data_IF_874988826318
#
_entry.id   IF_874988826318
#
_cell.length_a   1.000
_cell.length_b   1.000
_cell.length_c   1.000
_cell.angle_alpha   90.00
_cell.angle_beta   90.00
_cell.angle_gamma   90.00
#
_symmetry.space_group_name_H-M   'P 1'
#
loop_
_entity.id
_entity.type
_entity.pdbx_description
1 polymer ?
#
# COMPACT_ATOMS: atom_id res chain seq x y z
N UNK A 1 18.95 36.00 -42.66
CA UNK A 1 18.88 34.78 -42.85
C UNK A 1 19.33 34.41 -41.02
N UNK A 2 18.38 34.33 -40.71
CA UNK A 2 17.94 33.58 -39.60
C UNK A 2 18.40 32.89 -38.05
N UNK A 3 18.48 33.80 -37.27
CA UNK A 3 18.82 33.29 -35.78
C UNK A 3 18.07 31.51 -35.27
N UNK A 4 17.56 30.89 -35.92
CA UNK A 4 16.79 30.07 -35.74
C UNK A 4 17.32 29.14 -34.91
N UNK A 5 18.36 28.67 -35.47
CA UNK A 5 19.44 27.48 -35.01
C UNK A 5 19.35 27.58 -33.20
N UNK A 6 19.68 28.57 -32.15
CA UNK A 6 19.70 28.27 -30.79
C UNK A 6 18.07 27.83 -30.27
N UNK A 7 17.65 28.72 -30.89
CA UNK A 7 15.78 28.44 -30.47
C UNK A 7 15.42 27.05 -30.83
N UNK A 8 16.03 26.25 -31.96
CA UNK A 8 15.65 25.54 -32.11
C UNK A 8 16.39 23.69 -31.04
N UNK A 9 17.23 24.58 -30.75
CA UNK A 9 18.36 24.01 -29.51
C UNK A 9 18.13 24.06 -28.68
N UNK A 10 17.27 24.77 -28.33
CA UNK A 10 16.43 25.34 -26.61
C UNK A 10 15.55 24.40 -26.41
N UNK A 11 14.55 24.10 -27.45
CA UNK A 11 13.54 23.34 -27.81
C UNK A 11 13.63 21.98 -27.41
N UNK A 12 14.63 21.80 -28.02
CA UNK A 12 14.72 19.82 -28.45
C UNK A 12 15.65 19.54 -26.78
N UNK A 13 16.27 20.68 -26.14
CA UNK A 13 16.44 20.58 -24.53
C UNK A 13 16.07 19.98 -23.93
N UNK A 14 14.80 20.84 -24.01
CA UNK A 14 13.64 21.34 -22.96
C UNK A 14 12.37 20.07 -23.11
N UNK A 15 12.67 19.24 -24.56
CA UNK A 15 11.99 18.42 -24.81
C UNK A 15 12.18 16.88 -24.20
N UNK A 16 13.99 16.53 -24.28
CA UNK A 16 14.46 15.89 -23.79
C UNK A 16 14.20 14.99 -22.37
N UNK A 17 14.55 16.71 -21.61
CA UNK A 17 14.43 16.78 -20.42
C UNK A 17 12.72 16.46 -19.86
N UNK A 18 11.98 17.32 -20.48
CA UNK A 18 10.43 16.87 -20.00
C UNK A 18 10.07 15.02 -20.45
N UNK A 19 11.01 14.97 -21.28
CA UNK A 19 10.79 13.23 -21.81
C UNK A 19 11.25 12.32 -20.47
N UNK A 20 12.22 12.46 -20.15
CA UNK A 20 13.47 12.05 -19.10
C UNK A 20 12.61 12.44 -17.67
N UNK A 21 12.09 13.43 -17.46
CA UNK A 21 11.08 13.78 -15.93
C UNK A 21 9.86 12.72 -16.25
N UNK A 22 9.27 12.49 -17.37
CA UNK A 22 8.19 11.48 -17.32
C UNK A 22 8.41 10.26 -17.35
N UNK A 23 9.00 9.85 -18.17
CA UNK A 23 9.60 8.77 -18.10
C UNK A 23 10.30 7.99 -16.49
N UNK A 24 11.06 8.67 -16.15
CA UNK A 24 11.62 8.77 -14.52
C UNK A 24 10.08 8.44 -13.65
N UNK A 25 9.23 9.21 -13.97
CA UNK A 25 7.73 9.09 -13.20
C UNK A 25 7.02 8.19 -13.42
N UNK A 26 6.54 7.89 -14.57
CA UNK A 26 6.34 6.50 -14.87
C UNK A 26 6.70 5.26 -14.44
N UNK A 27 8.07 5.02 -14.38
CA UNK A 27 8.96 4.19 -14.02
C UNK A 27 8.69 4.17 -12.14
N UNK A 28 8.84 5.38 -11.71
CA UNK A 28 8.40 5.03 -10.36
C UNK A 28 6.94 4.51 -9.67
N UNK A 29 6.11 5.23 -10.45
CA UNK A 29 4.27 4.55 -10.63
C UNK A 29 4.21 3.46 -10.39
N UNK A 30 5.25 2.62 -11.36
CA UNK A 30 4.96 1.62 -11.88
C UNK A 30 5.17 0.38 -10.64
N UNK A 31 6.37 1.00 -10.03
CA UNK A 31 6.93 0.26 -9.26
C UNK A 31 6.73 0.37 -7.43
N UNK A 32 5.87 1.37 -7.03
CA UNK A 32 5.17 1.90 -6.65
C UNK A 32 4.00 0.83 -6.31
N UNK A 33 3.30 0.48 -6.98
CA UNK A 33 1.68 0.10 -7.59
C UNK A 33 2.34 -1.41 -6.94
N UNK A 34 3.38 -1.94 -8.16
CA UNK A 34 3.37 -3.52 -7.69
C UNK A 34 4.08 -3.82 -5.82
N UNK A 35 4.66 -2.69 -5.25
CA UNK A 35 5.25 -3.00 -3.91
C UNK A 35 3.56 -2.77 -3.25
N UNK A 36 2.76 -2.00 -3.46
CA UNK A 36 1.25 -2.01 -2.64
C UNK A 36 0.49 -3.07 -2.64
N UNK A 37 0.70 -3.59 -4.00
CA UNK A 37 0.01 -4.59 -4.30
C UNK A 37 0.36 -6.04 -3.68
N UNK A 38 1.77 -6.42 -3.52
CA UNK A 38 2.41 -7.18 -2.69
C UNK A 38 2.49 -6.93 -1.05
N UNK A 39 2.31 -6.15 -0.62
CA UNK A 39 2.26 -5.74 0.89
C UNK A 39 0.23 -5.78 1.19
N UNK A 40 -0.08 -5.15 -0.30
CA UNK A 40 -1.66 -5.29 0.43
C UNK A 40 -1.90 -6.60 0.25
N UNK A 41 -1.74 -7.42 -0.56
CA UNK A 41 -2.16 -9.09 -0.91
C UNK A 41 -1.88 -10.00 0.75
N UNK A 42 -0.23 -9.52 1.02
CA UNK A 42 0.03 -10.69 1.84
C UNK A 42 -0.41 -10.03 3.03
N UNK A 43 -0.71 -8.77 3.43
CA UNK A 43 -1.60 -8.43 5.00
C UNK A 43 -3.03 -8.58 4.75
N UNK A 44 -3.86 -8.89 3.66
CA UNK A 44 -5.03 -9.03 3.72
C UNK A 44 -5.21 -10.32 3.51
N UNK A 45 -4.25 -11.26 3.00
CA UNK A 45 -5.16 -12.64 2.84
C UNK A 45 -4.32 -13.19 4.68
N UNK A 46 -3.42 -12.97 5.19
CA UNK A 46 -2.75 -13.43 5.86
C UNK A 46 -3.84 -12.64 7.28
N UNK A 47 -4.48 -11.43 7.51
CA UNK A 47 -5.21 -11.43 8.03
C UNK A 47 -6.91 -11.95 7.78
N UNK A 48 -7.29 -12.19 6.61
CA UNK A 48 -8.46 -13.19 6.81
C UNK A 48 -8.44 -14.10 6.91
N UNK A 49 -6.97 -15.20 6.72
CA UNK A 49 -6.45 -16.53 7.01
C UNK A 49 -6.42 -16.77 8.79
N UNK A 50 -5.89 -15.40 9.47
CA UNK A 50 -5.80 -14.99 11.00
C UNK A 50 -7.38 -15.06 11.58
N UNK A 51 -7.97 -14.19 10.71
CA UNK A 51 -10.03 -14.73 11.52
C UNK A 51 -10.72 -16.04 11.32
N UNK A 52 -9.93 -16.68 10.24
CA UNK A 52 -10.96 -17.93 10.02
C UNK A 52 -9.69 -18.60 11.27
N UNK A 53 -8.61 -18.92 11.56
CA UNK A 53 -8.58 -19.72 12.54
C UNK A 53 -8.84 -19.36 13.86
N UNK A 54 -8.49 -18.00 13.80
CA UNK A 54 -9.52 -17.84 15.55
C UNK A 54 -10.54 -18.09 15.34
N UNK A 55 -11.59 -18.14 14.60
CA UNK A 55 -12.70 -18.42 14.85
C UNK A 55 -12.84 -20.19 14.80
N UNK A 56 -11.92 -20.89 14.96
CA UNK A 56 -11.74 -22.36 14.63
C UNK A 56 -10.89 -22.95 15.62
N UNK A 57 -10.16 -21.81 16.43
CA UNK A 57 -9.32 -22.57 17.30
C UNK A 57 -8.38 -21.47 17.74
N UNK A 58 -8.95 -20.75 18.60
CA UNK A 58 -8.59 -19.76 19.36
C UNK A 58 -7.82 -20.18 20.53
N UNK A 59 -6.29 -20.23 19.35
CA UNK A 59 -5.00 -20.67 20.72
C UNK A 59 -3.90 -19.55 20.34
N UNK A 60 -2.98 -18.90 21.28
CA UNK A 60 -2.12 -18.19 21.05
C UNK A 60 -1.00 -18.49 19.81
N UNK A 61 -1.09 -19.59 19.33
CA UNK A 61 -0.67 -20.48 18.42
C UNK A 61 -1.07 -19.60 16.88
N UNK A 62 -2.45 -18.85 16.85
CA UNK A 62 -2.65 -18.18 15.91
C UNK A 62 -2.33 -16.97 15.46
N UNK A 63 -1.60 -16.06 16.87
CA UNK A 63 -0.63 -15.19 16.48
C UNK A 63 0.71 -15.37 15.83
N UNK A 64 1.10 -16.88 15.49
CA UNK A 64 2.31 -16.96 14.88
C UNK A 64 1.84 -16.71 13.42
N UNK A 65 1.11 -16.64 12.93
CA UNK A 65 0.32 -16.30 11.59
C UNK A 65 0.65 -15.03 10.98
N UNK A 66 0.97 -14.54 11.99
CA UNK A 66 1.41 -12.93 11.79
C UNK A 66 2.89 -12.79 11.16
N UNK A 67 3.86 -13.48 11.82
CA UNK A 67 4.93 -13.78 11.20
C UNK A 67 5.30 -13.91 9.30
N UNK A 68 4.15 -14.52 9.02
CA UNK A 68 3.74 -14.67 7.72
C UNK A 68 3.84 -13.29 6.67
N UNK A 69 3.23 -12.12 7.59
CA UNK A 69 3.48 -10.85 6.81
C UNK A 69 5.11 -9.95 6.55
N UNK A 70 5.73 -10.18 7.86
CA UNK A 70 7.20 -10.31 7.27
C UNK A 70 8.09 -10.84 6.59
N UNK A 71 7.80 -11.78 6.71
CA UNK A 71 8.95 -12.92 6.36
C UNK A 71 8.55 -12.79 4.48
N UNK A 72 6.84 -12.86 3.83
CA UNK A 72 6.20 -12.84 3.05
C UNK A 72 6.48 -11.60 1.94
N UNK A 73 6.81 -10.27 2.75
CA UNK A 73 6.84 -9.35 2.54
C UNK A 73 8.05 -9.22 1.99
N UNK A 74 9.51 -9.25 3.11
CA UNK A 74 10.46 -9.29 2.74
C UNK A 74 11.24 -10.25 1.32
N UNK A 75 10.97 -11.19 1.14
CA UNK A 75 11.07 -12.30 -0.03
C UNK A 75 10.58 -11.61 -0.87
N UNK A 76 9.12 -11.18 -1.19
CA UNK A 76 8.55 -10.62 -2.09
C UNK A 76 9.08 -8.90 -2.49
N UNK A 77 9.47 -8.29 -1.93
CA UNK A 77 10.50 -7.10 -1.86
C UNK A 77 11.55 -7.42 -2.70
N UNK A 78 11.94 -8.19 -1.94
CA UNK A 78 13.21 -8.58 -2.71
C UNK A 78 13.58 -9.28 -4.46
N UNK A 79 12.34 -10.06 -4.26
CA UNK A 79 12.00 -10.76 -5.69
C UNK A 79 12.15 -9.30 -7.19
N UNK A 80 11.06 -8.69 -6.32
CA UNK A 80 10.46 -7.59 -7.18
C UNK A 80 11.61 -6.96 -7.38
N UNK A 81 12.43 -6.43 -6.38
CA UNK A 81 13.50 -5.30 -6.75
C UNK A 81 15.08 -5.76 -7.43
N UNK A 82 15.10 -6.86 -7.46
CA UNK A 82 15.89 -8.11 -8.56
C UNK A 82 15.26 -7.02 -9.84
N UNK A 83 14.46 -7.27 -10.30
CA UNK A 83 13.71 -7.38 -11.74
C UNK A 83 13.91 -5.87 -12.44
N UNK A 84 14.10 -4.61 -11.32
CA UNK A 84 14.01 -3.25 -12.08
C UNK A 84 15.30 -2.62 -10.49
N UNK A 85 16.22 -2.64 -10.47
CA UNK A 85 17.12 -1.40 -9.95
C UNK A 85 16.70 -0.18 -10.07
N UNK A 86 16.03 0.45 -9.47
CA UNK A 86 16.12 2.26 -9.65
C UNK A 86 16.41 2.74 -8.58
N UNK A 87 17.62 3.68 -9.05
CA UNK A 87 18.61 4.16 -8.03
C UNK A 87 18.06 5.49 -7.79
N UNK A 88 16.67 6.13 -7.92
CA UNK A 88 16.30 7.48 -7.75
C UNK A 88 16.19 7.92 -5.92
N UNK A 89 16.26 9.31 -5.92
CA UNK A 89 16.63 9.72 -4.92
C UNK A 89 15.29 9.04 -3.85
N UNK A 90 14.12 9.64 -4.57
CA UNK A 90 12.93 9.59 -3.94
C UNK A 90 12.79 8.21 -3.08
N UNK A 91 13.10 7.44 -4.26
CA UNK A 91 13.59 5.42 -3.74
C UNK A 91 13.70 5.30 -2.66
N UNK A 92 14.79 5.71 -2.17
CA UNK A 92 15.66 5.50 -1.22
C UNK A 92 14.83 6.30 0.09
N UNK A 93 14.17 7.50 0.26
CA UNK A 93 13.36 8.22 1.34
C UNK A 93 11.83 6.85 1.48
N UNK A 94 11.23 6.88 0.25
CA UNK A 94 10.48 5.34 0.68
C UNK A 94 10.98 4.59 1.33
N UNK A 95 11.79 3.90 0.95
CA UNK A 95 12.24 2.71 1.57
C UNK A 95 12.94 2.82 2.98
N UNK A 96 13.24 4.00 3.32
CA UNK A 96 13.57 4.25 4.64
C UNK A 96 12.53 4.82 5.25
N UNK A 97 11.44 5.17 5.01
CA UNK A 97 9.77 5.20 5.52
C UNK A 97 9.46 4.23 5.94
N UNK A 98 9.26 3.17 4.57
CA UNK A 98 8.61 1.96 5.06
C UNK A 98 9.02 1.27 5.95
N UNK A 99 10.41 1.10 5.95
CA UNK A 99 11.40 0.20 7.08
C UNK A 99 11.24 0.80 8.27
N UNK A 100 11.45 1.91 8.65
CA UNK A 100 10.69 2.45 10.20
C UNK A 100 9.78 1.82 10.26
N UNK A 101 8.62 2.45 9.66
CA UNK A 101 7.27 2.44 9.89
C UNK A 101 6.59 0.33 9.99
N UNK A 102 7.10 -0.31 9.34
CA UNK A 102 7.16 -1.55 9.33
C UNK A 102 7.64 -2.15 10.95
N UNK A 103 8.80 -1.68 11.14
CA UNK A 103 9.89 -1.65 12.44
C UNK A 103 8.82 -1.51 13.58
N UNK A 104 8.23 -0.31 13.42
CA UNK A 104 7.14 0.67 14.38
C UNK A 104 5.95 -0.33 14.99
N UNK A 105 5.16 -0.76 13.59
CA UNK A 105 4.00 -1.14 13.31
C UNK A 105 4.41 -2.57 13.67
N UNK A 106 5.00 -3.28 13.77
CA UNK A 106 5.82 -5.21 14.42
C UNK A 106 5.67 -4.88 15.90
N UNK A 107 6.67 -3.77 16.37
CA UNK A 107 6.50 -3.26 17.50
C UNK A 107 5.52 -3.05 18.65
N UNK A 108 4.66 -2.23 18.31
CA UNK A 108 3.01 -1.85 17.96
C UNK A 108 2.23 -3.23 18.63
N UNK A 109 2.43 -4.17 17.66
CA UNK A 109 1.42 -4.94 17.20
C UNK A 109 2.03 -6.16 18.65
N UNK A 110 3.24 -6.10 18.45
CA UNK A 110 3.98 -7.20 19.25
C UNK A 110 3.70 -6.48 20.95
N UNK A 111 3.68 -5.85 21.25
CA UNK A 111 3.14 -4.85 22.86
C UNK A 111 1.88 -5.32 23.06
N UNK A 112 1.16 -4.66 21.96
CA UNK A 112 -0.25 -4.34 22.43
C UNK A 112 -1.55 -5.02 22.02
N UNK A 113 -0.84 -5.63 20.52
CA UNK A 113 -2.25 -6.57 19.40
C UNK A 113 -3.08 -5.51 19.13
N UNK A 114 -2.91 -4.10 19.04
CA UNK A 114 -3.71 -3.09 18.50
C UNK A 114 -3.69 -2.83 17.29
N UNK A 115 -4.67 -3.92 16.52
CA UNK A 115 -4.63 -3.69 15.14
C UNK A 115 -4.98 -2.28 14.27
N UNK A 116 -5.76 -1.63 15.07
CA UNK A 116 -6.21 0.20 14.54
C UNK A 116 -5.16 0.62 14.55
N UNK A 117 -4.49 0.94 15.57
CA UNK A 117 -3.17 1.72 15.41
C UNK A 117 -2.16 1.37 14.54
N UNK A 118 -1.70 0.46 14.56
CA UNK A 118 -1.03 0.15 13.07
C UNK A 118 -1.68 -0.14 12.22
N UNK A 119 -2.93 0.00 11.38
CA UNK A 119 -3.54 0.56 10.59
C UNK A 119 -3.55 1.76 10.67
N UNK A 120 -3.58 2.71 11.63
CA UNK A 120 -3.28 4.15 11.29
C UNK A 120 -1.95 4.57 10.90
N UNK A 121 -0.90 4.06 11.46
CA UNK A 121 0.21 4.16 11.29
C UNK A 121 0.47 4.29 10.00
N UNK A 122 0.55 2.87 9.64
CA UNK A 122 0.46 2.08 7.87
C UNK A 122 -0.49 3.36 6.98
N UNK A 123 -1.77 3.67 7.28
CA UNK A 123 -2.20 4.76 6.27
C UNK A 123 -1.76 6.23 6.04
N UNK A 124 -0.65 6.44 7.54
CA UNK A 124 0.00 7.54 7.45
C UNK A 124 0.81 7.63 6.44
N UNK A 125 1.71 6.38 6.57
CA UNK A 125 2.90 5.90 5.76
C UNK A 125 2.37 6.21 4.16
N UNK A 126 1.08 5.38 3.96
CA UNK A 126 0.65 5.15 2.59
C UNK A 126 0.38 7.22 2.15
N UNK A 127 -0.14 7.90 2.86
CA UNK A 127 -0.54 9.28 2.93
C UNK A 127 0.49 9.77 2.58
N UNK A 128 1.70 9.84 2.94
CA UNK A 128 3.03 10.42 2.92
C UNK A 128 3.55 9.88 1.12
N UNK A 129 3.76 8.25 1.26
CA UNK A 129 3.85 7.83 -0.10
C UNK A 129 3.51 8.61 -1.33
N UNK A 130 2.12 8.73 -0.99
CA UNK A 130 1.15 9.34 -2.45
C UNK A 130 1.30 10.88 -2.40
N UNK A 131 1.81 11.42 -1.18
CA UNK A 131 2.49 13.10 -1.65
C UNK A 131 3.68 12.88 -2.18
N UNK A 132 4.49 12.23 -1.65
CA UNK A 132 5.71 12.00 -2.19
C UNK A 132 5.85 11.45 -3.55
N UNK A 133 5.20 10.78 -4.16
CA UNK A 133 5.04 10.17 -5.30
C UNK A 133 3.76 11.03 -6.08
N UNK A 134 3.19 12.29 -5.59
CA UNK A 134 2.42 12.76 -6.40
C UNK A 134 0.95 11.55 -6.79
N UNK A 135 1.14 10.76 -6.10
CA UNK A 135 -0.45 9.91 -6.81
C UNK A 135 -1.79 10.23 -6.02
N UNK A 136 -2.74 10.78 -6.34
CA UNK A 136 -4.14 11.06 -5.43
C UNK A 136 -4.84 10.12 -5.15
N UNK A 137 -4.76 8.85 -6.36
CA UNK A 137 -5.03 7.55 -5.71
C UNK A 137 -4.74 7.16 -4.42
N UNK A 138 -3.16 7.10 -4.15
CA UNK A 138 -2.51 6.49 -3.00
C UNK A 138 -3.00 7.47 -1.19
N UNK A 139 -2.97 8.86 -1.55
CA UNK A 139 -3.32 9.94 -0.83
C UNK A 139 -4.88 9.83 -0.60
N UNK A 140 -5.90 9.28 -1.33
CA UNK A 140 -7.26 9.62 -1.11
C UNK A 140 -7.20 7.95 -0.66
N UNK A 141 -6.74 6.57 -0.46
CA UNK A 141 -7.07 5.58 -0.51
C UNK A 141 -6.44 5.63 1.01
N UNK A 142 -4.78 5.78 1.31
CA UNK A 142 -4.52 6.34 2.57
C UNK A 142 -5.29 6.90 3.75
N UNK A 143 -6.06 8.16 3.17
CA UNK A 143 -7.39 9.10 4.51
C UNK A 143 -8.34 7.76 4.53
N UNK A 144 -8.63 7.77 3.46
CA UNK A 144 -9.67 6.28 3.28
C UNK A 144 -9.42 5.39 4.56
N UNK A 145 -8.61 4.48 4.75
CA UNK A 145 -8.20 3.91 5.72
C UNK A 145 -8.18 4.76 7.10
N UNK A 146 -7.21 5.94 6.97
CA UNK A 146 -7.19 6.11 8.24
C UNK A 146 -8.76 6.31 8.95
N UNK A 147 -9.38 7.14 7.86
CA UNK A 147 -10.96 7.27 8.59
C UNK A 147 -11.95 5.64 9.13
N UNK A 148 -11.11 4.82 8.01
CA UNK A 148 -11.98 3.17 8.73
C UNK A 148 -11.43 3.16 9.97
N UNK A 149 -9.76 3.09 10.11
CA UNK A 149 -8.99 2.61 11.05
C UNK A 149 -9.40 3.37 12.50
N UNK A 150 -10.10 4.53 12.62
CA UNK A 150 -10.69 5.54 13.65
C UNK A 150 -11.94 5.32 14.04
N UNK A 151 -12.79 5.11 12.94
CA UNK A 151 -14.54 4.87 13.23
C UNK A 151 -14.81 3.30 14.19
N UNK A 152 -14.00 2.71 14.02
CA UNK A 152 -14.57 1.47 14.76
C UNK A 152 -14.17 1.98 16.31
N UNK A 153 -12.65 2.74 16.86
CA UNK A 153 -12.41 2.60 17.94
C UNK A 153 -13.99 3.71 18.81
N UNK A 154 -13.63 5.12 18.07
CA UNK A 154 -14.60 6.02 18.38
C UNK A 154 -16.09 5.48 18.34
N UNK A 155 -16.73 4.37 17.35
CA UNK A 155 -18.20 4.12 17.45
C UNK A 155 -17.94 3.47 19.07
N UNK A 156 -17.18 2.46 19.08
CA UNK A 156 -16.98 1.39 20.74
C UNK A 156 -16.84 2.57 21.74
N UNK A 157 -16.08 3.82 21.67
CA UNK A 157 -16.28 4.42 22.92
C UNK A 157 -17.40 5.97 23.05
N UNK A 158 -17.93 5.74 22.09
CA UNK A 158 -19.51 6.04 22.31
C UNK A 158 -20.59 5.08 22.32
N UNK A 159 -20.01 4.18 22.06
CA UNK A 159 -21.46 3.06 22.37
C UNK A 159 -20.62 2.02 23.11
N UNK A 160 -20.14 1.66 23.99
CA UNK A 160 -19.18 0.84 25.19
C UNK A 160 -20.14 -0.30 24.96
N UNK A 161 -21.82 -0.86 24.87
CA UNK A 161 -22.40 -1.46 25.17
C UNK A 161 -23.11 -2.08 23.75
N UNK A 162 -22.73 -1.48 22.43
CA UNK A 162 -22.72 -1.74 21.34
C UNK A 162 -22.07 -2.85 20.94
N UNK A 163 -22.25 -3.94 20.26
CA UNK A 163 -21.64 -4.71 19.33
C UNK A 163 -21.92 -4.85 17.91
N UNK A 164 -20.36 -4.25 16.97
CA UNK A 164 -20.45 -3.97 15.97
C UNK A 164 -20.28 -5.65 14.86
N UNK A 165 -19.82 -6.29 15.50
CA UNK A 165 -20.06 -7.31 15.18
C UNK A 165 -19.77 -9.01 16.22
N UNK A 166 -21.03 -8.98 16.37
CA UNK A 166 -21.93 -9.35 17.56
C UNK A 166 -22.10 -9.18 18.72
N UNK A 167 -23.22 -9.72 20.06
CA UNK A 167 -23.20 -9.20 21.42
C UNK A 167 -21.86 -8.99 22.02
N UNK A 168 -22.07 -8.79 23.32
CA UNK A 168 -21.24 -8.45 24.19
C UNK A 168 -20.89 -9.53 24.67
N UNK A 169 -21.73 -10.75 24.87
CA UNK A 169 -21.88 -12.56 25.29
C UNK A 169 -21.12 -12.86 23.83
N UNK A 170 -20.82 -12.73 22.80
CA UNK A 170 -19.68 -13.19 21.72
C UNK A 170 -18.85 -13.74 22.21
N UNK A 171 -18.24 -15.12 22.00
CA UNK A 171 -17.10 -15.54 22.41
C UNK A 171 -16.15 -14.77 21.78
N UNK A 172 -15.09 -14.92 22.95
CA UNK A 172 -13.50 -13.90 22.20
C UNK A 172 -12.99 -14.01 21.06
N UNK A 173 -13.22 -15.02 20.51
CA UNK A 173 -12.35 -15.15 19.54
C UNK A 173 -13.59 -15.32 18.35
N UNK A 174 -14.98 -14.39 18.41
CA UNK A 174 -15.70 -13.94 17.72
C UNK A 174 -14.85 -12.15 17.49
N UNK A 175 -14.90 -11.74 18.68
CA UNK A 175 -14.30 -10.58 18.46
C UNK A 175 -13.02 -10.45 17.91
N UNK A 176 -11.77 -11.26 18.08
CA UNK A 176 -10.93 -10.89 17.50
C UNK A 176 -10.76 -11.01 15.87
N UNK A 177 -11.61 -12.49 15.53
CA UNK A 177 -11.47 -12.73 14.32
C UNK A 177 -12.12 -11.55 13.68
N UNK A 178 -13.20 -10.84 14.27
CA UNK A 178 -13.54 -9.18 13.62
C UNK A 178 -12.87 -8.45 13.90
N UNK A 179 -11.79 -8.39 14.51
CA UNK A 179 -10.89 -7.40 14.47
C UNK A 179 -9.54 -7.61 13.40
N UNK A 180 -9.66 -8.82 13.47
CA UNK A 180 -8.64 -9.31 11.86
C UNK A 180 -9.21 -8.84 10.61
N UNK A 181 -10.53 -10.05 10.39
CA UNK A 181 -11.35 -9.08 8.81
C UNK A 181 -11.70 -8.15 8.79
N UNK A 182 -11.64 -6.75 9.65
CA UNK A 182 -11.54 -5.33 9.47
C UNK A 182 -10.36 -4.64 9.23
N UNK A 183 -9.30 -5.29 9.69
CA UNK A 183 -7.77 -5.24 9.53
C UNK A 183 -8.04 -5.28 8.06
N UNK A 184 -8.12 -6.45 7.09
CA UNK A 184 -8.20 -7.09 6.21
C UNK A 184 -8.72 -6.23 5.53
N UNK A 185 -9.54 -5.56 5.39
CA UNK A 185 -10.50 -4.35 4.84
C UNK A 185 -10.35 -3.20 4.39
N UNK A 186 -9.11 -3.18 5.74
CA UNK A 186 -8.22 -1.77 6.05
C UNK A 186 -6.78 -1.95 4.90
N UNK A 187 -6.49 -3.17 4.93
CA UNK A 187 -5.42 -3.19 4.12
C UNK A 187 -5.50 -3.29 2.63
N UNK A 188 -7.06 -3.77 2.11
CA UNK A 188 -7.70 -3.37 0.44
C UNK A 188 -7.60 -2.61 0.37
N UNK A 189 -8.47 -1.70 0.95
CA UNK A 189 -9.01 -0.60 0.46
C UNK A 189 -7.38 0.47 0.95
N UNK A 190 -6.18 0.49 1.44
CA UNK A 190 -5.11 0.96 1.47
C UNK A 190 -4.27 0.91 0.68
N UNK A 191 -3.80 -0.22 0.05
CA UNK A 191 -2.61 -0.96 -0.78
C UNK A 191 -3.26 -1.99 -2.17
N UNK A 192 -4.58 -2.50 -2.21
CA UNK A 192 -4.96 -3.58 -3.00
C UNK A 192 -4.99 -2.36 -3.80
N UNK A 193 -6.64 -1.58 -3.56
CA UNK A 193 -7.64 -0.36 -4.94
C UNK A 193 -6.30 0.30 -5.50
N UNK A 194 -5.44 1.17 -4.71
CA UNK A 194 -4.80 1.97 -5.87
C UNK A 194 -3.31 1.08 -6.18
N UNK A 195 -2.81 -0.05 -5.78
CA UNK A 195 -1.98 -0.20 -6.33
C UNK A 195 -2.40 -1.26 -7.90
N UNK A 196 -3.70 -1.34 -7.93
CA UNK A 196 -4.47 -2.05 -9.27
C UNK A 196 -4.56 -0.25 -10.07
N UNK A 197 -5.35 -0.06 -9.35
CA UNK A 197 -5.23 1.55 -10.32
C UNK A 197 -3.78 2.24 -11.02
N UNK A 198 -2.80 2.03 -9.96
CA UNK A 198 -1.48 2.45 -10.83
C UNK A 198 -1.31 1.21 -11.95
N UNK A 199 -1.47 -0.18 -11.42
CA UNK A 199 -1.29 -1.10 -12.67
C UNK A 199 -1.23 -0.77 -13.53
N UNK A 200 -3.04 -0.71 -13.87
CA UNK A 200 -3.61 -0.47 -14.90
C UNK A 200 -3.38 0.37 -15.81
N UNK A 201 -3.09 1.77 -15.50
CA UNK A 201 -2.48 2.69 -15.99
C UNK A 201 -1.42 2.65 -16.78
N UNK A 202 -0.28 1.45 -16.24
CA UNK A 202 1.02 1.19 -17.22
C UNK A 202 0.51 0.74 -18.32
N UNK A 203 -0.62 -0.50 -18.08
CA UNK A 203 -0.88 -1.34 -19.64
C UNK A 203 -1.77 -0.34 -20.81
N UNK A 204 -2.33 0.68 -20.43
CA UNK A 204 -3.00 1.66 -21.22
C UNK A 204 -1.38 2.74 -22.05
N UNK A 205 -0.48 3.12 -20.71
CA UNK A 205 0.79 3.65 -21.73
C UNK A 205 1.54 2.93 -22.81
N UNK A 206 1.44 1.41 -22.45
CA UNK A 206 2.43 0.99 -23.01
C UNK A 206 2.05 -0.17 -24.17
N UNK A 207 0.41 0.08 -23.89
CA UNK A 207 -0.66 -0.35 -25.52
C UNK A 207 -0.89 0.55 -26.42
N UNK A 208 -0.67 1.95 -26.07
CA UNK A 208 -0.73 2.96 -27.11
C UNK A 208 0.74 3.48 -27.56
N UNK A 209 2.13 2.75 -27.12
CA UNK A 209 3.17 3.09 -27.80
C UNK A 209 3.52 1.71 -29.20
N UNK A 210 3.02 1.27 -29.34
CA UNK A 210 2.98 -0.21 -30.26
C UNK A 210 2.89 0.26 -31.78
N UNK A 211 4.03 0.92 -32.30
CA UNK A 211 3.82 1.61 -33.43
C UNK A 211 3.22 0.46 -34.36
N UNK A 212 3.48 -0.82 -34.35
CA UNK A 212 2.98 -1.92 -35.52
C UNK A 212 1.35 -1.92 -35.00
N UNK A 213 0.73 -1.55 -34.49
CA UNK A 213 -0.81 -1.60 -34.83
C UNK A 213 -1.98 -0.25 -35.49
N UNK A 214 -1.07 0.63 -36.56
CA UNK A 214 -1.17 1.65 -36.95
C UNK A 214 -1.41 1.31 -38.24
N UNK A 215 -0.84 0.62 -38.78
CA UNK A 215 -0.48 -0.19 -40.01
C UNK A 215 -1.52 -1.54 -40.27
N UNK A 216 -2.42 -1.25 -40.13
CA UNK A 216 -3.31 -2.24 -40.28
C UNK A 216 -4.78 -1.27 -40.81
#
# INVERSE_FOLDING_TARGET
MGNNAPELDQKRSIDIITSAINDTRARMEVNTGAHMLLWGYTIALTSAAAAIVTLHAATPATTMIWIAVPVAGIIGTRILSRRKPSDYPSNRILKALWWVVGIIAAVIFTLTAHFFTVALLLAVAAIVTGIITREKAVVAAGVAAALAATLFPIYKYLHPTAALFGTEDAAPAIRVASYEAWFALIAAIMFIIPGHILHSRKSALTGNNNPQKKSL
#
